data_IF_860576445431
#
_entry.id   IF_860576445431
#
_cell.length_a   1.000
_cell.length_b   1.000
_cell.length_c   1.000
_cell.angle_alpha   90.00
_cell.angle_beta   90.00
_cell.angle_gamma   90.00
#
_symmetry.space_group_name_H-M   'P 1'
#
loop_
_entity.id
_entity.type
_entity.pdbx_description
1 polymer ?
#
# COMPACT_ATOMS: atom_id res chain seq x y z
N UNK A 1 -25.28 -14.67 -4.02
CA UNK A 1 -26.19 -15.41 -3.12
C UNK A 1 -27.29 -15.86 -3.95
N UNK A 2 -27.85 -17.11 -3.80
CA UNK A 2 -29.20 -17.55 -4.43
C UNK A 2 -30.44 -16.98 -3.37
N UNK A 3 -31.51 -16.85 -4.27
CA UNK A 3 -32.75 -15.97 -3.34
C UNK A 3 -33.12 -16.78 -2.63
N UNK A 4 -32.83 -18.63 -2.81
CA UNK A 4 -33.08 -19.75 -1.61
C UNK A 4 -32.91 -19.75 -1.13
N UNK A 5 -31.79 -19.32 -0.08
CA UNK A 5 -30.38 -20.14 0.89
C UNK A 5 -30.92 -18.72 2.07
N UNK A 6 -31.06 -19.41 3.26
CA UNK A 6 -31.49 -19.05 4.38
C UNK A 6 -30.10 -18.16 4.91
N UNK A 7 -30.27 -17.05 5.68
CA UNK A 7 -28.90 -16.60 5.83
C UNK A 7 -28.64 -17.20 6.89
N UNK A 8 -29.38 -17.42 7.76
CA UNK A 8 -29.66 -18.00 9.22
C UNK A 8 -28.70 -19.23 9.64
N UNK A 9 -29.23 -20.29 8.12
CA UNK A 9 -28.59 -21.49 8.08
C UNK A 9 -27.10 -21.67 7.85
N UNK A 10 -26.46 -20.02 6.65
CA UNK A 10 -25.72 -20.65 6.27
C UNK A 10 -24.74 -19.73 7.40
N UNK A 11 -25.13 -19.16 8.46
CA UNK A 11 -24.20 -18.37 9.78
C UNK A 11 -24.26 -19.43 10.58
N UNK A 12 -25.06 -20.43 10.71
CA UNK A 12 -25.21 -21.62 11.93
C UNK A 12 -24.34 -22.76 11.57
N UNK A 13 -24.37 -22.72 10.25
CA UNK A 13 -23.83 -24.78 9.54
C UNK A 13 -22.75 -23.79 8.73
N UNK A 14 -21.49 -23.18 9.10
CA UNK A 14 -20.46 -22.88 8.09
C UNK A 14 -19.26 -23.40 8.54
N UNK A 15 -19.53 -24.33 9.62
CA UNK A 15 -18.46 -25.12 9.75
C UNK A 15 -19.16 -26.55 10.44
N UNK A 16 -18.06 -27.52 10.25
CA UNK A 16 -18.26 -29.19 11.26
C UNK A 16 -17.47 -29.20 12.11
N UNK A 17 -18.26 -30.03 12.92
CA UNK A 17 -17.65 -30.70 14.10
C UNK A 17 -16.30 -31.25 13.77
N UNK A 18 -15.38 -31.37 12.87
CA UNK A 18 -13.95 -31.47 13.16
C UNK A 18 -13.27 -30.57 12.41
N UNK A 19 -14.03 -28.86 12.23
CA UNK A 19 -13.05 -27.68 11.74
C UNK A 19 -13.08 -27.34 10.49
N UNK A 20 -14.24 -28.25 9.25
CA UNK A 20 -13.99 -28.44 8.11
C UNK A 20 -15.16 -27.19 7.47
N UNK A 21 -15.06 -26.90 6.63
CA UNK A 21 -15.54 -25.85 5.94
C UNK A 21 -16.63 -26.54 5.59
N UNK A 22 -18.27 -26.48 5.75
CA UNK A 22 -19.98 -26.44 4.89
C UNK A 22 -19.89 -25.50 4.06
N UNK A 23 -19.96 -26.14 2.93
CA UNK A 23 -20.10 -25.12 1.45
C UNK A 23 -21.51 -24.58 1.41
N UNK A 24 -21.26 -23.46 0.77
CA UNK A 24 -22.64 -23.15 0.26
C UNK A 24 -23.58 -23.44 -0.55
N UNK A 25 -23.09 -24.29 -1.21
CA UNK A 25 -23.87 -25.18 -2.57
C UNK A 25 -23.93 -26.86 -1.76
N UNK A 26 -24.79 -27.55 -2.71
CA UNK A 26 -24.63 -29.16 -2.09
C UNK A 26 -23.14 -30.03 -3.08
N UNK A 27 -22.63 -29.26 -4.17
CA UNK A 27 -21.79 -29.77 -4.93
C UNK A 27 -20.25 -29.39 -4.57
N UNK A 28 -19.98 -28.70 -3.20
CA UNK A 28 -19.44 -28.15 -2.61
C UNK A 28 -18.22 -27.13 -2.86
N UNK A 29 -18.64 -26.43 -4.51
CA UNK A 29 -18.03 -25.43 -5.11
C UNK A 29 -18.01 -24.18 -4.99
N UNK A 30 -18.63 -23.58 -4.05
CA UNK A 30 -18.77 -22.34 -3.06
C UNK A 30 -18.72 -21.98 -2.02
N UNK A 31 -17.61 -20.92 -1.52
CA UNK A 31 -17.05 -21.40 0.11
C UNK A 31 -18.11 -20.51 0.59
N UNK A 32 -18.50 -20.91 1.81
CA UNK A 32 -19.52 -20.66 2.79
C UNK A 32 -18.98 -18.90 3.58
N UNK A 33 -19.89 -18.03 3.26
CA UNK A 33 -19.37 -16.42 3.00
C UNK A 33 -18.93 -16.21 4.62
N UNK A 34 -19.55 -16.82 5.90
CA UNK A 34 -18.90 -17.11 6.94
C UNK A 34 -17.68 -18.16 7.06
N UNK A 35 -17.65 -18.73 6.49
CA UNK A 35 -15.78 -19.26 6.48
C UNK A 35 -14.77 -18.25 6.22
N UNK A 36 -15.36 -17.29 4.73
CA UNK A 36 -14.46 -16.21 4.43
C UNK A 36 -13.84 -15.29 5.66
N UNK A 37 -14.86 -14.74 5.59
CA UNK A 37 -14.98 -13.33 7.00
C UNK A 37 -14.36 -14.36 8.11
N UNK A 38 -14.62 -15.26 8.38
CA UNK A 38 -13.85 -15.83 10.39
C UNK A 38 -12.38 -16.71 9.84
N UNK A 39 -12.48 -17.25 8.24
CA UNK A 39 -10.96 -17.84 8.25
C UNK A 39 -10.27 -17.08 7.54
N UNK A 40 -11.11 -16.71 6.13
CA UNK A 40 -10.12 -15.96 5.77
C UNK A 40 -9.42 -14.00 5.93
N UNK A 41 -8.15 -13.88 5.94
CA UNK A 41 -8.14 -12.53 6.65
C UNK A 41 -7.36 -11.64 5.68
N UNK A 42 -7.66 -10.36 5.88
CA UNK A 42 -7.02 -9.88 4.70
C UNK A 42 -6.68 -8.31 5.56
N UNK A 43 -5.37 -8.33 6.52
CA UNK A 43 -4.80 -7.14 7.09
C UNK A 43 -4.01 -6.04 5.65
N UNK A 44 -3.69 -4.93 6.42
CA UNK A 44 -3.44 -3.67 5.78
C UNK A 44 -2.72 -2.79 6.68
N UNK A 45 -1.59 -2.81 7.31
CA UNK A 45 -0.99 -1.48 7.92
C UNK A 45 -0.23 -0.62 7.42
N UNK A 46 -0.47 0.75 7.12
CA UNK A 46 0.13 1.54 6.60
C UNK A 46 0.48 2.71 7.47
N UNK A 47 1.74 3.47 7.03
CA UNK A 47 2.30 4.25 7.99
C UNK A 47 3.06 4.95 6.97
N UNK A 48 2.10 6.52 7.26
CA UNK A 48 2.36 7.39 6.37
C UNK A 48 3.03 8.99 6.46
N UNK A 49 3.96 9.47 6.22
CA UNK A 49 4.34 10.75 6.66
C UNK A 49 4.81 11.72 5.50
N UNK A 50 3.83 13.35 5.43
CA UNK A 50 3.57 14.21 4.65
C UNK A 50 3.80 15.48 5.44
N UNK A 51 5.01 15.94 4.75
CA UNK A 51 5.29 17.14 5.48
C UNK A 51 6.19 17.97 4.24
N UNK A 52 6.45 19.61 4.66
CA UNK A 52 7.47 20.28 3.87
C UNK A 52 7.49 21.33 4.66
N UNK A 53 9.16 21.95 3.91
CA UNK A 53 9.90 22.83 4.57
C UNK A 53 9.51 24.00 3.59
N UNK A 54 9.38 25.03 3.86
CA UNK A 54 9.43 26.64 3.27
C UNK A 54 10.59 27.49 4.38
N UNK A 55 11.45 28.05 2.99
CA UNK A 55 12.48 28.58 3.61
C UNK A 55 12.51 30.06 2.91
N UNK A 56 12.34 31.28 3.42
CA UNK A 56 12.54 32.15 2.39
C UNK A 56 13.19 33.58 3.13
N UNK A 57 14.38 33.56 2.52
CA UNK A 57 15.25 34.49 2.81
C UNK A 57 15.52 35.83 1.49
N UNK A 58 15.56 36.92 2.09
CA UNK A 58 15.38 38.44 1.80
C UNK A 58 16.31 39.19 1.80
N UNK A 59 18.05 39.02 1.60
CA UNK A 59 19.22 39.65 1.76
C UNK A 59 19.30 41.10 1.30
N UNK A 60 18.30 41.49 0.10
CA UNK A 60 18.39 42.64 -0.20
C UNK A 60 17.03 43.26 -0.42
N UNK A 61 16.77 44.53 -1.18
CA UNK A 61 15.48 45.07 -1.38
C UNK A 61 15.33 44.80 -2.72
N UNK A 62 14.04 43.75 -3.06
CA UNK A 62 13.90 43.17 -4.34
C UNK A 62 14.10 41.78 -4.38
N UNK A 63 15.78 41.65 -3.68
CA UNK A 63 15.79 39.99 -3.65
C UNK A 63 15.07 39.25 -2.91
N UNK A 64 14.22 38.19 -3.62
CA UNK A 64 13.89 36.86 -2.51
C UNK A 64 14.23 35.90 -3.20
N UNK A 65 15.18 34.67 -2.06
CA UNK A 65 15.40 33.81 -2.35
C UNK A 65 14.32 33.09 -1.67
N UNK A 66 13.64 31.49 -2.21
CA UNK A 66 12.60 30.85 -1.28
C UNK A 66 13.35 29.28 -1.74
N UNK A 67 13.04 28.41 -0.86
CA UNK A 67 13.25 26.56 -0.65
C UNK A 67 12.59 26.04 0.00
N UNK A 68 11.39 25.11 -1.27
CA UNK A 68 10.40 24.44 -0.68
C UNK A 68 10.69 23.31 -0.78
N UNK A 69 11.16 22.61 0.30
CA UNK A 69 11.28 21.25 0.20
C UNK A 69 10.43 20.28 0.93
N UNK A 70 9.81 19.16 0.10
CA UNK A 70 8.67 18.30 0.59
C UNK A 70 8.77 16.58 0.68
N UNK A 71 8.34 16.04 1.55
CA UNK A 71 8.45 14.25 1.68
C UNK A 71 7.18 14.12 1.78
N UNK A 72 7.17 13.04 0.96
CA UNK A 72 5.55 11.89 1.01
C UNK A 72 6.29 10.61 1.20
N UNK A 73 6.33 10.13 2.38
CA UNK A 73 6.91 8.85 2.74
C UNK A 73 5.99 7.86 3.26
N UNK A 74 5.60 6.74 2.96
CA UNK A 74 4.83 5.51 3.65
C UNK A 74 5.46 4.10 3.30
N UNK A 75 5.60 3.10 4.37
CA UNK A 75 5.16 1.77 4.24
C UNK A 75 4.02 1.54 4.31
N UNK A 76 3.52 0.29 3.53
CA UNK A 76 2.42 -0.39 3.94
C UNK A 76 2.67 -1.71 3.96
N UNK A 77 2.26 -2.51 5.02
CA UNK A 77 2.19 -3.91 5.07
C UNK A 77 0.88 -4.61 4.42
N UNK A 78 0.55 -5.91 3.55
CA UNK A 78 -0.33 -6.57 3.58
C UNK A 78 -0.18 -7.75 3.49
N UNK A 79 -1.32 -8.46 4.06
CA UNK A 79 -1.32 -9.60 3.99
C UNK A 79 -2.57 -9.87 4.16
N UNK A 80 -2.75 -10.90 3.21
CA UNK A 80 -3.78 -11.93 2.76
C UNK A 80 -3.39 -13.79 3.19
N UNK A 81 -4.90 -14.02 3.76
CA UNK A 81 -4.84 -15.45 4.18
C UNK A 81 -5.82 -16.60 3.79
N UNK A 82 -5.49 -17.82 3.14
CA UNK A 82 -6.78 -18.48 2.91
C UNK A 82 -6.21 -19.56 3.68
N UNK A 83 -7.09 -20.13 5.04
CA UNK A 83 -7.16 -21.49 5.69
C UNK A 83 -7.24 -22.64 4.98
N UNK A 84 -6.89 -23.52 5.17
CA UNK A 84 -6.74 -25.03 4.87
C UNK A 84 -8.59 -25.09 4.83
N UNK A 85 -8.93 -26.00 3.63
CA UNK A 85 -9.99 -26.49 3.90
C UNK A 85 -10.69 -25.16 2.74
N UNK A 86 -10.27 -23.80 2.52
CA UNK A 86 -11.00 -22.93 1.56
C UNK A 86 -11.06 -23.77 -0.15
N UNK A 87 -12.29 -23.66 -0.20
CA UNK A 87 -12.03 -24.13 -1.83
C UNK A 87 -11.52 -23.04 -2.74
N UNK A 88 -10.84 -23.91 -3.72
CA UNK A 88 -9.79 -22.80 -4.28
C UNK A 88 -8.54 -22.56 -3.52
N UNK A 89 -8.36 -23.26 -2.20
CA UNK A 89 -6.90 -23.37 -1.66
C UNK A 89 -7.00 -24.03 -0.53
N UNK A 90 -7.63 -25.15 -0.86
CA UNK A 90 -7.76 -26.57 0.38
C UNK A 90 -6.62 -26.88 1.24
N UNK A 91 -5.26 -26.95 0.37
CA UNK A 91 -4.12 -26.86 1.41
C UNK A 91 -3.35 -25.42 2.22
N UNK A 92 -4.34 -24.38 2.12
CA UNK A 92 -4.09 -23.02 2.76
C UNK A 92 -3.02 -22.56 2.09
N UNK A 93 -3.16 -21.05 1.94
CA UNK A 93 -1.72 -19.98 1.32
C UNK A 93 -2.30 -18.54 2.25
N UNK A 94 -0.92 -18.13 2.12
CA UNK A 94 -0.63 -17.02 2.77
C UNK A 94 0.02 -16.28 1.57
N UNK A 95 -0.33 -14.80 1.29
CA UNK A 95 0.53 -13.89 0.61
C UNK A 95 0.86 -12.86 0.68
N UNK A 96 2.05 -11.85 1.62
CA UNK A 96 2.75 -11.16 2.29
C UNK A 96 3.25 -9.77 1.14
N UNK A 97 2.59 -8.98 1.03
CA UNK A 97 3.29 -7.64 0.30
C UNK A 97 3.80 -6.50 1.23
N UNK A 98 5.30 -6.17 1.00
CA UNK A 98 6.12 -4.93 1.96
C UNK A 98 6.06 -3.87 0.78
N UNK A 99 5.35 -2.49 0.49
CA UNK A 99 5.42 -1.72 -0.22
C UNK A 99 5.99 -0.57 0.86
N UNK A 100 7.01 0.19 0.19
CA UNK A 100 7.71 1.44 -0.02
C UNK A 100 7.36 2.41 -0.56
N UNK A 101 7.16 3.19 -0.53
CA UNK A 101 7.43 4.92 -1.25
C UNK A 101 7.93 6.08 -0.72
N UNK A 102 8.73 6.78 -1.65
CA UNK A 102 9.58 7.67 -1.07
C UNK A 102 9.27 8.96 -1.61
N UNK A 103 8.85 9.94 -1.86
CA UNK A 103 8.48 10.75 -2.54
C UNK A 103 9.73 12.28 -2.33
N UNK A 104 10.63 12.56 -2.58
CA UNK A 104 11.18 14.29 -2.29
C UNK A 104 11.00 15.29 -3.53
N UNK A 105 10.47 16.22 -2.90
CA UNK A 105 10.08 17.38 -3.73
C UNK A 105 11.15 18.45 -3.23
N UNK A 106 11.85 19.56 -3.83
CA UNK A 106 12.39 20.23 -3.94
C UNK A 106 12.53 21.42 -4.85
N UNK A 107 12.13 22.74 -4.57
CA UNK A 107 11.92 23.84 -5.56
C UNK A 107 12.51 25.18 -5.12
N UNK A 108 13.57 25.39 -5.27
CA UNK A 108 14.71 26.76 -5.13
C UNK A 108 13.76 27.47 -6.28
N UNK A 109 13.67 28.99 -5.93
CA UNK A 109 12.86 29.57 -6.48
C UNK A 109 13.90 31.29 -6.13
N UNK A 110 14.44 31.85 -7.35
CA UNK A 110 15.04 32.95 -6.94
C UNK A 110 14.22 34.08 -7.73
N UNK A 111 13.72 35.00 -6.86
CA UNK A 111 13.17 36.57 -7.65
C UNK A 111 13.49 37.95 -7.65
N UNK A 112 13.85 38.83 -8.23
CA UNK A 112 13.92 40.13 -8.33
C UNK A 112 13.10 40.69 -9.12
N UNK A 113 12.61 42.06 -7.87
CA UNK A 113 12.07 43.05 -8.46
C UNK A 113 12.48 43.92 -8.55
N UNK A 114 12.11 45.04 -9.06
CA UNK A 114 12.80 46.68 -8.79
C UNK A 114 11.84 47.17 -9.95
N UNK A 115 11.59 48.40 -9.08
CA UNK A 115 10.60 49.40 -9.77
C UNK A 115 11.30 50.53 -10.31
N UNK A 116 11.56 51.10 -11.20
CA UNK A 116 12.10 52.42 -12.21
C UNK A 116 11.62 53.30 -12.34
N UNK A 117 11.77 54.49 -11.70
CA UNK A 117 10.95 55.86 -12.43
C UNK A 117 9.35 55.78 -12.08
N UNK A 118 9.15 55.60 -10.98
CA UNK A 118 7.85 55.14 -10.32
C UNK A 118 6.73 54.23 -11.47
N UNK A 119 7.01 54.56 -12.68
CA UNK A 119 6.02 53.86 -13.57
C UNK A 119 6.08 52.56 -13.95
N UNK A 120 7.85 51.73 -14.16
CA UNK A 120 8.25 51.08 -14.80
C UNK A 120 8.51 49.79 -13.81
N UNK A 121 8.28 48.68 -13.66
CA UNK A 121 8.31 47.69 -12.80
C UNK A 121 8.63 46.45 -13.67
N UNK A 122 10.08 45.94 -13.18
CA UNK A 122 11.20 45.02 -13.69
C UNK A 122 10.89 43.80 -12.61
N UNK A 123 10.10 42.48 -13.01
CA UNK A 123 10.53 41.22 -11.95
C UNK A 123 11.14 39.84 -13.06
N UNK A 124 11.82 39.66 -12.57
CA UNK A 124 12.97 38.52 -13.10
C UNK A 124 12.61 36.97 -12.22
N UNK A 125 12.56 35.92 -12.60
CA UNK A 125 12.72 34.95 -11.99
C UNK A 125 13.10 33.55 -11.89
N UNK A 126 13.60 33.37 -11.70
CA UNK A 126 14.89 31.39 -12.02
C UNK A 126 14.11 30.43 -10.73
N UNK A 127 13.57 29.40 -11.46
CA UNK A 127 13.09 28.36 -10.55
C UNK A 127 14.37 27.03 -11.32
N UNK A 128 14.27 26.26 -10.02
CA UNK A 128 14.56 25.14 -10.14
C UNK A 128 14.19 24.08 -9.31
N UNK A 129 13.83 22.92 -9.85
CA UNK A 129 12.89 21.69 -8.97
C UNK A 129 13.90 20.14 -9.41
N UNK A 130 13.75 19.75 -8.20
CA UNK A 130 14.44 18.52 -8.38
C UNK A 130 13.18 17.30 -7.14
N UNK A 131 13.20 16.53 -8.35
CA UNK A 131 11.66 15.24 -7.77
C UNK A 131 12.31 14.24 -8.03
N UNK A 132 11.97 13.50 -6.61
CA UNK A 132 12.69 11.70 -6.51
C UNK A 132 11.59 11.32 -5.84
N UNK A 133 11.87 9.99 -6.63
CA UNK A 133 10.43 9.07 -6.13
C UNK A 133 11.28 7.69 -6.20
N UNK A 134 11.11 7.07 -4.93
CA UNK A 134 12.08 5.73 -4.46
C UNK A 134 10.92 4.79 -4.26
N UNK A 135 10.75 3.27 -5.29
CA UNK A 135 9.75 2.42 -4.75
C UNK A 135 9.80 1.37 -4.37
N UNK A 136 9.51 0.53 -3.77
CA UNK A 136 9.98 -0.87 -3.57
C UNK A 136 8.53 -1.85 -3.05
N UNK A 137 8.73 -3.09 -3.67
CA UNK A 137 7.62 -4.24 -3.27
C UNK A 137 8.13 -5.42 -3.73
N UNK A 138 7.92 -5.65 -1.90
CA UNK A 138 8.41 -7.49 -1.88
C UNK A 138 6.81 -7.91 -1.26
N UNK A 139 6.89 -9.15 -2.50
CA UNK A 139 5.60 -9.82 -2.40
C UNK A 139 6.19 -11.50 -2.67
N UNK A 140 5.28 -11.54 -1.58
CA UNK A 140 5.79 -13.46 -1.28
C UNK A 140 4.75 -14.12 -1.40
N UNK A 141 4.38 -15.12 -1.57
CA UNK A 141 3.55 -16.18 -1.73
C UNK A 141 3.48 -17.14 -1.11
N UNK A 142 3.18 -18.11 -0.13
CA UNK A 142 3.48 -18.99 0.43
C UNK A 142 2.13 -19.92 0.44
N UNK A 143 2.56 -21.02 -0.34
CA UNK A 143 1.22 -22.28 -0.47
C UNK A 143 1.95 -23.15 0.16
N UNK A 144 0.76 -24.31 0.24
CA UNK A 144 0.59 -25.60 0.56
C UNK A 144 1.18 -25.27 2.82
N UNK A 145 0.51 -25.24 3.44
CA UNK A 145 0.61 -25.26 4.46
C UNK A 145 0.95 -26.45 5.23
N UNK A 146 1.45 -26.32 6.39
CA UNK A 146 2.04 -28.04 7.03
C UNK A 146 0.79 -27.88 7.69
N UNK A 147 0.73 -27.18 8.69
CA UNK A 147 -0.20 -26.83 9.99
C UNK A 147 -0.99 -25.87 9.71
N UNK A 148 -2.31 -25.57 10.11
CA UNK A 148 -3.35 -25.18 9.63
C UNK A 148 -3.31 -23.80 10.86
N UNK A 149 -3.64 -22.93 9.98
CA UNK A 149 -3.84 -21.36 10.88
C UNK A 149 -2.20 -21.30 11.05
N UNK A 150 -0.73 -21.50 10.78
CA UNK A 150 0.39 -21.31 10.96
C UNK A 150 1.06 -20.38 9.81
N UNK A 151 0.67 -19.28 10.22
CA UNK A 151 1.27 -18.34 8.66
C UNK A 151 2.33 -17.92 8.74
N UNK A 152 3.57 -18.78 8.65
CA UNK A 152 5.14 -18.56 8.42
C UNK A 152 5.29 -19.23 7.64
N UNK A 153 6.38 -18.68 6.76
CA UNK A 153 7.25 -18.92 5.73
C UNK A 153 7.54 -20.52 5.46
N UNK A 154 8.34 -20.81 6.66
CA UNK A 154 8.67 -22.49 7.53
C UNK A 154 7.58 -23.48 7.04
N UNK A 155 6.58 -22.76 7.62
CA UNK A 155 5.31 -23.96 7.48
C UNK A 155 4.65 -24.19 6.03
N UNK A 156 4.58 -23.08 4.75
CA UNK A 156 4.76 -23.16 3.38
C UNK A 156 5.37 -24.60 2.70
N UNK A 157 5.30 -25.75 2.01
CA UNK A 157 5.92 -26.25 0.91
C UNK A 157 6.30 -25.28 -0.14
N UNK A 158 5.97 -24.06 -0.54
CA UNK A 158 6.23 -23.93 -1.52
C UNK A 158 5.99 -21.84 -1.28
N UNK A 159 6.85 -21.37 -1.27
CA UNK A 159 7.38 -20.00 -1.73
C UNK A 159 7.65 -19.30 -2.64
N UNK A 160 6.61 -18.40 -3.42
CA UNK A 160 7.57 -17.42 -4.45
C UNK A 160 7.99 -15.89 -4.06
N UNK A 161 8.35 -15.63 -4.02
CA UNK A 161 8.85 -14.34 -3.90
C UNK A 161 8.87 -13.32 -5.02
N UNK A 162 8.62 -12.09 -5.15
CA UNK A 162 8.61 -11.34 -6.57
C UNK A 162 8.98 -9.92 -6.18
N UNK A 163 10.31 -9.29 -6.33
CA UNK A 163 10.97 -8.14 -5.44
C UNK A 163 10.87 -7.09 -6.70
N UNK A 164 10.05 -6.37 -6.49
CA UNK A 164 10.16 -4.91 -7.53
C UNK A 164 10.79 -3.36 -7.12
N UNK A 165 11.23 -2.96 -7.71
CA UNK A 165 12.44 -1.49 -7.22
C UNK A 165 12.61 -1.25 -8.24
N UNK A 166 12.18 0.34 -8.32
CA UNK A 166 11.88 1.45 -9.17
C UNK A 166 12.81 3.02 -8.43
N UNK A 167 13.43 3.26 -9.10
CA UNK A 167 13.77 5.03 -8.84
C UNK A 167 13.94 5.99 -9.95
N UNK A 168 13.20 6.78 -9.50
CA UNK A 168 12.85 7.83 -11.10
C UNK A 168 13.41 9.27 -10.25
N UNK A 169 14.03 9.93 -11.02
CA UNK A 169 14.76 11.45 -10.53
C UNK A 169 14.64 12.32 -12.02
N UNK A 170 13.99 13.39 -11.23
CA UNK A 170 14.32 14.52 -12.72
C UNK A 170 14.43 15.35 -12.29
N UNK A 171 15.15 16.76 -13.14
CA UNK A 171 16.03 18.02 -12.40
C UNK A 171 15.70 18.83 -13.17
#
# INVERSE_FOLDING_TARGET
MPRTVNINDVKNNWIDEYGKQISLDPEGKSNNPYWIINKNKFTNQLDRLIGNIVLTYKPIEGLTISNNAGTDFYTETRRKVYSKGTIGNLEGQFQTWDLYKRILNNDLMISYEKTFAEDYGVKVMLGHNIYQEDWRNNNVLAQNLVVDELYAYTNAKTTSPVNYTSKKRLV
#
